data_IF_799242411522
#
_entry.id   IF_799242411522
#
_cell.length_a   1.000
_cell.length_b   1.000
_cell.length_c   1.000
_cell.angle_alpha   90.00
_cell.angle_beta   90.00
_cell.angle_gamma   90.00
#
_symmetry.space_group_name_H-M   'P 1'
#
loop_
_entity.id
_entity.type
_entity.pdbx_description
1 polymer ?
#
# COMPACT_ATOMS: atom_id res chain seq x y z
N UNK A 1 10.57 -22.94 19.99
CA UNK A 1 10.72 -24.44 20.67
C UNK A 1 10.00 -24.66 21.84
N UNK A 2 8.65 -25.05 21.38
CA UNK A 2 8.32 -25.27 23.25
C UNK A 2 9.07 -25.81 24.14
N UNK A 3 8.82 -25.75 25.31
CA UNK A 3 9.74 -26.35 26.37
C UNK A 3 10.01 -27.81 26.27
N UNK A 4 8.57 -28.26 26.41
CA UNK A 4 8.30 -29.86 26.23
C UNK A 4 9.07 -30.27 25.22
N UNK A 5 9.28 -30.08 24.18
CA UNK A 5 10.58 -30.55 23.25
C UNK A 5 12.05 -30.96 23.54
N UNK A 6 12.28 -29.35 24.32
CA UNK A 6 13.57 -29.22 25.32
C UNK A 6 13.94 -30.51 26.51
N UNK A 7 12.85 -30.77 27.12
CA UNK A 7 12.66 -31.81 28.05
C UNK A 7 12.58 -32.99 27.94
N UNK A 8 12.19 -33.84 26.60
CA UNK A 8 11.91 -34.97 25.95
C UNK A 8 13.35 -35.59 25.73
N UNK A 9 14.08 -34.09 24.98
CA UNK A 9 15.31 -34.28 24.44
C UNK A 9 16.08 -35.06 25.15
N UNK A 10 16.58 -34.40 26.51
CA UNK A 10 17.43 -34.18 27.62
C UNK A 10 17.02 -35.36 28.15
N UNK A 11 15.98 -36.28 28.43
CA UNK A 11 15.57 -37.56 29.09
C UNK A 11 16.45 -38.14 28.46
N UNK A 12 16.16 -38.35 26.81
CA UNK A 12 16.40 -39.16 25.76
C UNK A 12 18.28 -39.19 25.41
N UNK A 13 18.77 -38.21 25.90
CA UNK A 13 19.79 -37.69 25.96
C UNK A 13 21.10 -38.96 27.16
N UNK A 14 19.58 -39.05 28.50
CA UNK A 14 20.27 -39.56 29.47
C UNK A 14 20.50 -40.82 29.72
N UNK A 15 20.06 -41.37 28.84
CA UNK A 15 19.74 -42.71 28.53
C UNK A 15 20.69 -43.74 27.58
N UNK A 16 21.52 -42.93 27.30
CA UNK A 16 22.75 -43.48 25.89
C UNK A 16 24.13 -44.03 26.94
N UNK A 17 23.94 -45.54 26.56
CA UNK A 17 25.38 -45.80 27.36
C UNK A 17 25.87 -45.73 27.07
N UNK A 18 26.68 -44.94 25.87
CA UNK A 18 28.41 -44.55 24.99
C UNK A 18 28.05 -43.12 25.17
N UNK A 19 29.48 -42.49 25.75
CA UNK A 19 29.68 -41.17 25.38
C UNK A 19 29.97 -40.87 24.14
N UNK A 20 30.47 -41.21 23.46
CA UNK A 20 30.47 -40.65 21.91
C UNK A 20 29.72 -40.65 21.37
N UNK A 21 28.15 -41.95 21.11
CA UNK A 21 27.21 -41.50 20.41
C UNK A 21 26.71 -40.00 20.92
N UNK A 22 26.77 -39.88 22.45
CA UNK A 22 25.77 -38.47 22.34
C UNK A 22 26.77 -36.89 22.40
N UNK A 23 27.84 -37.26 21.91
CA UNK A 23 28.96 -36.54 21.43
C UNK A 23 28.40 -36.10 20.25
N UNK A 24 28.40 -37.12 18.97
CA UNK A 24 28.03 -36.95 18.03
C UNK A 24 26.55 -36.53 17.75
N UNK A 25 25.56 -37.00 18.43
CA UNK A 25 24.02 -36.50 18.58
C UNK A 25 24.32 -34.90 18.65
N UNK A 26 25.03 -34.51 19.96
CA UNK A 26 25.32 -32.90 20.11
C UNK A 26 25.44 -32.26 19.01
N UNK A 27 26.54 -32.59 18.04
CA UNK A 27 27.60 -31.84 17.38
C UNK A 27 26.55 -32.31 16.10
N UNK A 28 25.78 -32.97 15.90
CA UNK A 28 24.42 -33.16 15.31
C UNK A 28 23.48 -31.78 14.71
N UNK A 29 23.15 -32.33 15.97
CA UNK A 29 22.00 -31.01 16.58
C UNK A 29 22.59 -29.57 16.55
N UNK A 30 23.63 -29.22 16.67
CA UNK A 30 24.27 -27.79 16.61
C UNK A 30 24.42 -27.82 15.17
N UNK A 31 25.14 -28.35 14.37
CA UNK A 31 25.02 -27.86 13.27
C UNK A 31 23.93 -27.80 12.49
N UNK A 32 22.74 -28.33 12.82
CA UNK A 32 21.43 -28.31 12.23
C UNK A 32 20.58 -26.45 12.59
N UNK A 33 21.59 -25.89 13.95
CA UNK A 33 20.84 -24.72 14.10
C UNK A 33 22.13 -23.57 13.66
N UNK A 34 23.13 -24.03 12.91
CA UNK A 34 23.40 -22.47 12.11
C UNK A 34 23.62 -22.98 10.96
N UNK A 35 22.42 -22.53 10.38
CA UNK A 35 22.17 -21.66 8.93
C UNK A 35 22.26 -20.24 9.58
N UNK A 36 23.38 -19.57 8.88
CA UNK A 36 23.60 -18.11 9.12
C UNK A 36 22.20 -17.45 9.08
N UNK A 37 21.72 -17.44 9.79
CA UNK A 37 20.36 -16.09 10.23
C UNK A 37 21.49 -15.04 9.30
N UNK A 38 21.39 -14.79 8.25
CA UNK A 38 21.87 -13.59 7.73
C UNK A 38 21.23 -12.15 8.55
N UNK A 39 21.60 -11.36 9.59
CA UNK A 39 20.93 -10.01 9.60
C UNK A 39 20.37 -9.26 8.77
N UNK A 40 19.26 -9.11 8.82
CA UNK A 40 18.82 -8.25 7.70
C UNK A 40 19.19 -7.07 7.79
N UNK A 41 19.74 -7.01 6.73
CA UNK A 41 20.82 -6.04 6.34
C UNK A 41 20.21 -4.24 5.69
N UNK A 42 18.96 -4.61 6.20
CA UNK A 42 18.25 -3.05 5.51
C UNK A 42 19.02 -1.56 6.18
N UNK A 43 19.59 -0.79 5.24
CA UNK A 43 20.49 0.73 6.09
C UNK A 43 20.15 1.43 6.94
N UNK A 44 18.67 1.59 6.61
CA UNK A 44 17.78 2.51 7.33
C UNK A 44 16.93 2.32 8.86
N UNK A 45 16.75 2.07 9.85
CA UNK A 45 16.69 2.11 11.30
C UNK A 45 15.25 2.58 11.46
N UNK A 46 15.17 3.84 11.35
CA UNK A 46 14.49 5.12 11.84
C UNK A 46 13.37 5.12 10.81
N UNK A 47 12.22 4.21 11.21
CA UNK A 47 11.11 3.89 10.54
C UNK A 47 10.71 5.40 9.56
N UNK A 48 10.07 6.60 9.95
CA UNK A 48 9.90 7.63 9.28
C UNK A 48 10.46 8.16 8.30
N UNK A 49 12.35 7.77 8.54
CA UNK A 49 13.48 8.10 7.52
C UNK A 49 13.15 6.92 6.54
N UNK A 50 13.22 5.49 6.38
CA UNK A 50 12.98 4.40 5.85
C UNK A 50 11.87 4.77 5.00
N UNK A 51 10.23 5.12 5.74
CA UNK A 51 9.31 5.90 4.79
C UNK A 51 9.40 6.38 3.83
N UNK A 52 10.09 7.70 4.37
CA UNK A 52 10.30 9.06 3.16
C UNK A 52 11.55 8.66 2.39
N UNK A 53 12.36 8.36 2.55
CA UNK A 53 13.80 8.25 1.81
C UNK A 53 13.68 6.88 0.81
N UNK A 54 13.12 5.72 1.26
CA UNK A 54 12.90 4.15 0.63
C UNK A 54 14.49 3.75 1.01
N UNK A 55 14.62 2.85 -0.13
CA UNK A 55 15.65 2.00 -0.33
C UNK A 55 16.76 2.73 -0.82
N UNK A 56 18.15 2.96 -0.25
CA UNK A 56 19.34 3.48 -0.92
C UNK A 56 19.85 3.08 -2.22
N UNK A 57 20.08 3.80 -3.33
CA UNK A 57 20.01 3.06 -4.68
C UNK A 57 21.29 1.83 -4.69
N UNK A 58 22.34 1.95 -4.00
CA UNK A 58 23.53 0.95 -3.85
C UNK A 58 22.78 -0.42 -2.84
N UNK A 59 22.00 -0.17 -2.57
CA UNK A 59 20.93 -1.47 -1.99
C UNK A 59 19.34 -2.17 -2.56
N UNK A 60 19.41 -1.44 -3.79
CA UNK A 60 18.00 -1.80 -4.70
C UNK A 60 18.75 -3.16 -5.28
N UNK A 61 17.27 -3.66 -5.54
CA UNK A 61 17.74 -4.98 -6.34
C UNK A 61 18.22 -4.91 -7.32
N UNK A 62 19.44 -5.68 -7.88
CA UNK A 62 20.00 -5.30 -9.22
C UNK A 62 19.96 -6.46 -10.30
N UNK A 63 19.24 -5.92 -11.18
CA UNK A 63 18.67 -6.76 -12.11
C UNK A 63 20.10 -6.98 -13.39
N UNK A 64 21.07 -8.17 -13.29
CA UNK A 64 22.13 -8.29 -14.12
C UNK A 64 21.89 -7.99 -15.80
N UNK A 65 20.76 -8.15 -16.24
CA UNK A 65 20.46 -7.82 -17.93
C UNK A 65 19.13 -7.03 -17.88
N UNK A 66 19.17 -5.71 -17.72
CA UNK A 66 17.78 -5.62 -17.10
C UNK A 66 16.87 -5.01 -18.91
N UNK A 67 15.94 -5.73 -19.25
CA UNK A 67 15.05 -5.65 -20.41
C UNK A 67 14.19 -4.43 -20.08
N UNK A 68 14.60 -3.45 -21.79
CA UNK A 68 13.32 -2.39 -22.05
C UNK A 68 12.02 -2.81 -21.81
N UNK A 69 11.26 -2.36 -20.79
CA UNK A 69 9.67 -2.52 -20.43
C UNK A 69 9.10 -1.73 -21.44
N UNK A 70 8.50 -2.83 -22.56
CA UNK A 70 7.25 -1.97 -23.57
C UNK A 70 5.68 -2.30 -22.49
N UNK A 71 5.52 -0.94 -22.44
CA UNK A 71 3.91 -0.53 -21.81
C UNK A 71 2.73 -0.04 -22.94
N UNK A 72 2.06 -0.55 -22.71
CA UNK A 72 1.00 0.33 -23.59
C UNK A 72 -0.73 0.82 -22.28
N UNK A 73 -1.14 1.62 -22.58
CA UNK A 73 -2.18 2.32 -21.64
C UNK A 73 -3.71 1.16 -22.00
N UNK A 74 -4.34 0.65 -21.09
CA UNK A 74 -5.39 0.33 -21.53
C UNK A 74 -6.56 1.73 -20.62
N UNK A 75 -7.31 1.72 -21.63
CA UNK A 75 -8.41 2.81 -20.95
C UNK A 75 -9.90 1.99 -21.00
N UNK A 76 -10.53 2.25 -20.20
CA UNK A 76 -11.55 1.60 -19.55
C UNK A 76 -12.06 2.68 -18.96
N UNK A 77 -13.94 2.62 -20.06
CA UNK A 77 -14.86 3.13 -19.66
C UNK A 77 -16.20 2.19 -19.05
N UNK A 78 -16.85 2.36 -17.80
CA UNK A 78 -17.64 2.46 -17.38
C UNK A 78 -19.57 2.76 -17.68
N UNK A 79 -19.41 3.62 -18.65
CA UNK A 79 -20.50 4.15 -18.50
C UNK A 79 -21.20 4.98 -17.37
N UNK A 80 -20.55 5.31 -16.18
CA UNK A 80 -21.12 5.90 -15.15
C UNK A 80 -21.69 6.83 -16.00
N UNK A 81 -22.71 8.09 -15.35
CA UNK A 81 -23.14 9.04 -15.66
C UNK A 81 -22.62 9.99 -14.34
N UNK A 82 -21.53 10.76 -15.59
CA UNK A 82 -21.10 12.00 -14.88
C UNK A 82 -21.93 13.49 -15.39
N UNK A 83 -22.59 13.81 -16.15
CA UNK A 83 -23.76 14.70 -16.74
C UNK A 83 -23.44 15.57 -15.62
N UNK A 84 -23.90 15.55 -14.27
CA UNK A 84 -23.81 15.95 -13.25
C UNK A 84 -22.58 16.77 -12.62
N UNK A 85 -21.58 16.24 -12.54
CA UNK A 85 -20.18 16.40 -12.21
C UNK A 85 -19.03 17.34 -13.06
N UNK A 86 -19.42 18.45 -12.58
CA UNK A 86 -18.33 19.01 -14.11
C UNK A 86 -16.71 19.00 -13.82
N UNK A 87 -16.36 18.44 -12.78
CA UNK A 87 -14.62 18.13 -12.81
C UNK A 87 -14.83 17.00 -13.80
N UNK A 88 -15.68 15.95 -13.93
CA UNK A 88 -15.28 14.62 -14.85
C UNK A 88 -14.86 14.82 -16.07
N UNK A 89 -15.71 16.15 -16.76
CA UNK A 89 -15.31 16.63 -17.94
C UNK A 89 -13.91 17.59 -17.77
N UNK A 90 -13.72 18.39 -17.29
CA UNK A 90 -12.45 18.90 -16.93
C UNK A 90 -11.05 18.12 -16.77
N UNK A 91 -11.56 17.46 -15.94
CA UNK A 91 -9.67 16.58 -15.82
C UNK A 91 -10.05 15.32 -16.67
N UNK A 92 -10.84 14.62 -17.61
CA UNK A 92 -11.28 13.86 -18.29
C UNK A 92 -10.90 12.43 -17.33
N UNK A 93 -11.72 12.23 -16.10
CA UNK A 93 -12.02 11.71 -15.08
C UNK A 93 -12.68 10.42 -15.65
N UNK A 94 -13.46 10.41 -17.07
CA UNK A 94 -14.11 9.97 -17.89
C UNK A 94 -13.73 8.26 -17.98
N UNK A 95 -12.49 8.44 -18.15
CA UNK A 95 -11.52 7.07 -18.84
C UNK A 95 -10.71 6.26 -17.43
N UNK A 96 -11.08 5.79 -16.66
CA UNK A 96 -10.16 4.89 -15.82
C UNK A 96 -8.64 4.36 -16.78
N UNK A 97 -7.63 4.89 -16.48
CA UNK A 97 -6.40 4.35 -17.18
C UNK A 97 -5.37 3.46 -16.17
N UNK A 98 -5.28 2.23 -17.15
CA UNK A 98 -4.66 1.15 -16.41
C UNK A 98 -3.07 1.06 -16.79
N UNK A 99 -1.85 0.34 -16.94
CA UNK A 99 -0.82 0.88 -17.49
C UNK A 99 -0.42 -1.16 -17.37
N UNK A 100 -0.37 -1.04 -18.94
CA UNK A 100 -0.25 -2.86 -19.40
C UNK A 100 1.38 -3.14 -19.91
N UNK A 101 1.74 -4.39 -19.57
CA UNK A 101 3.43 -4.85 -19.88
C UNK A 101 3.27 -6.18 -20.27
N UNK A 102 3.53 -6.42 -21.51
CA UNK A 102 3.33 -8.01 -21.56
C UNK A 102 4.83 -8.63 -22.20
N UNK A 103 4.46 -9.58 -22.07
CA UNK A 103 5.72 -11.01 -22.31
C UNK A 103 5.41 -11.13 -23.64
N UNK A 104 6.83 -11.79 -24.68
CA UNK A 104 6.19 -11.91 -26.12
C UNK A 104 5.89 -13.31 -25.87
N UNK A 105 5.93 -14.10 -24.60
CA UNK A 105 5.26 -15.70 -24.45
C UNK A 105 4.72 -15.68 -23.61
N UNK A 106 3.76 -17.18 -23.80
CA UNK A 106 2.63 -17.20 -22.55
C UNK A 106 3.47 -17.06 -21.35
N UNK A 107 2.84 -16.46 -20.24
CA UNK A 107 3.20 -16.12 -18.84
C UNK A 107 2.14 -16.15 -17.79
N UNK A 108 2.81 -16.13 -16.57
CA UNK A 108 1.89 -15.34 -15.75
C UNK A 108 1.35 -14.13 -15.75
N UNK A 109 0.51 -13.63 -15.47
CA UNK A 109 -0.43 -12.31 -15.27
C UNK A 109 -0.20 -11.79 -13.47
N UNK A 110 -0.27 -10.84 -13.53
CA UNK A 110 0.22 -9.92 -11.97
C UNK A 110 -0.64 -8.66 -12.09
N UNK A 111 -1.63 -8.43 -11.13
CA UNK A 111 -1.73 -6.92 -10.96
C UNK A 111 -1.43 -6.86 -9.80
N UNK A 112 -0.98 -4.86 -9.77
CA UNK A 112 -0.52 -4.60 -8.95
C UNK A 112 -1.83 -3.32 -8.93
N UNK A 113 -1.51 -3.11 -7.18
CA UNK A 113 -2.99 -2.19 -6.94
C UNK A 113 -2.24 -1.31 -6.20
N UNK A 114 -2.05 0.39 -6.22
CA UNK A 114 -1.36 0.94 -6.07
C UNK A 114 -2.12 1.45 -4.60
N UNK A 115 -0.93 1.89 -3.52
CA UNK A 115 -1.65 2.56 -2.07
C UNK A 115 -2.48 3.75 -2.24
N UNK A 116 -2.79 4.38 -1.32
CA UNK A 116 -3.30 5.92 -1.30
C UNK A 116 -3.01 6.83 -1.82
N UNK A 117 -4.13 7.55 -2.91
CA UNK A 117 -3.92 8.67 -3.74
C UNK A 117 -2.77 8.10 -4.78
N UNK A 118 -2.12 6.60 -4.72
CA UNK A 118 -1.37 6.91 -5.71
C UNK A 118 -2.12 6.47 -7.21
N UNK A 119 -1.55 6.61 -8.53
CA UNK A 119 -1.90 6.47 -10.06
C UNK A 119 -1.05 5.43 -10.07
N UNK A 120 -1.77 4.60 -11.28
CA UNK A 120 -1.29 3.04 -11.91
C UNK A 120 0.34 3.78 -12.80
N UNK A 121 0.78 4.29 -12.28
CA UNK A 121 2.38 5.06 -12.92
C UNK A 121 2.83 5.64 -11.70
N UNK A 122 2.47 5.56 -10.52
CA UNK A 122 3.32 6.24 -9.25
C UNK A 122 4.76 5.37 -9.25
N UNK A 123 5.47 5.94 -8.71
CA UNK A 123 6.87 5.63 -8.66
C UNK A 123 7.22 4.04 -8.40
N UNK A 124 6.79 3.67 -6.56
CA UNK A 124 6.31 2.35 -5.85
C UNK A 124 5.34 1.37 -6.82
N UNK A 125 4.61 2.07 -7.85
CA UNK A 125 4.00 0.89 -9.06
C UNK A 125 4.83 0.55 -10.02
N UNK A 126 5.13 1.97 -10.60
CA UNK A 126 6.54 1.47 -11.94
C UNK A 126 7.52 0.48 -11.43
N UNK A 127 8.07 0.53 -10.11
CA UNK A 127 8.45 -0.31 -9.75
C UNK A 127 8.16 -1.85 -9.47
N UNK A 128 7.43 -2.35 -9.08
CA UNK A 128 6.79 -3.20 -9.13
C UNK A 128 6.70 -3.75 -10.22
N UNK A 129 5.77 -2.76 -11.41
CA UNK A 129 5.75 -3.29 -12.74
C UNK A 129 7.20 -3.64 -13.42
N UNK A 130 8.40 -2.72 -13.00
CA UNK A 130 9.42 -3.23 -13.36
C UNK A 130 10.01 -4.75 -12.96
N UNK A 131 10.08 -4.93 -11.74
CA UNK A 131 9.99 -5.74 -11.24
C UNK A 131 9.76 -7.10 -11.73
N UNK A 132 8.29 -7.15 -11.39
CA UNK A 132 7.29 -8.25 -12.08
C UNK A 132 8.07 -8.48 -13.30
N UNK A 133 8.05 -7.53 -14.57
CA UNK A 133 8.58 -7.73 -16.02
C UNK A 133 9.45 -8.41 -16.36
N UNK A 134 10.34 -8.24 -15.27
CA UNK A 134 11.84 -8.05 -15.75
C UNK A 134 11.80 -10.12 -14.99
N UNK A 135 11.37 -10.28 -13.87
CA UNK A 135 11.22 -11.91 -13.48
C UNK A 135 9.99 -12.86 -14.66
N UNK A 136 9.47 -12.29 -15.95
CA UNK A 136 8.90 -12.64 -16.50
C UNK A 136 7.44 -12.66 -17.16
N UNK A 137 7.15 -12.16 -15.78
CA UNK A 137 5.54 -11.55 -15.91
C UNK A 137 4.58 -10.76 -16.52
N UNK A 138 3.62 -10.88 -17.24
CA UNK A 138 2.79 -9.77 -17.55
C UNK A 138 2.44 -9.02 -16.72
N UNK A 139 2.23 -7.77 -16.45
CA UNK A 139 2.11 -6.67 -15.51
C UNK A 139 0.58 -5.84 -15.71
N UNK A 140 -0.51 -5.83 -15.00
CA UNK A 140 -1.04 -4.67 -15.08
C UNK A 140 -1.61 -3.94 -13.52
N UNK A 141 -1.04 -2.64 -14.02
CA UNK A 141 -1.24 -1.79 -12.48
C UNK A 141 -2.27 -0.87 -12.32
N UNK A 142 -2.81 -0.87 -11.40
CA UNK A 142 -4.09 -0.14 -11.54
C UNK A 142 -3.62 0.73 -10.09
N UNK A 143 -4.48 2.29 -10.50
CA UNK A 143 -4.81 3.46 -9.62
C UNK A 143 -5.45 2.78 -8.06
N UNK A 144 -4.61 3.50 -7.33
CA UNK A 144 -5.59 3.61 -5.65
C UNK A 144 -6.74 4.02 -6.36
N UNK A 145 -8.40 3.12 -5.67
CA UNK A 145 -9.49 3.62 -5.36
C UNK A 145 -9.35 4.64 -4.82
N UNK A 146 -8.65 5.43 -4.02
CA UNK A 146 -8.71 6.82 -3.64
C UNK A 146 -8.61 7.71 -4.73
N UNK A 147 -8.11 7.13 -5.75
CA UNK A 147 -7.79 8.45 -6.68
C UNK A 147 -8.04 9.20 -7.37
N UNK A 148 -8.98 10.11 -7.87
CA UNK A 148 -10.30 11.05 -8.13
C UNK A 148 -10.09 9.97 -9.69
N UNK A 149 -9.60 9.60 -10.79
CA UNK A 149 -10.10 8.97 -11.68
C UNK A 149 -10.21 7.60 -11.46
N UNK A 150 -10.29 6.99 -10.31
CA UNK A 150 -10.90 5.26 -10.30
C UNK A 150 -12.07 6.49 -9.69
N UNK A 151 -12.14 6.81 -8.38
CA UNK A 151 -13.68 7.11 -8.11
C UNK A 151 -14.87 7.55 -9.39
N UNK A 152 -14.51 8.66 -10.05
CA UNK A 152 -15.31 9.22 -11.13
C UNK A 152 -15.19 8.03 -12.02
N UNK A 153 -14.59 7.27 -12.03
CA UNK A 153 -15.05 6.19 -13.51
C UNK A 153 -15.73 4.98 -12.99
N UNK A 154 -14.75 4.55 -11.87
CA UNK A 154 -15.13 2.94 -11.22
C UNK A 154 -15.55 2.70 -10.58
N UNK A 155 -15.56 3.57 -9.34
CA UNK A 155 -16.07 3.55 -7.64
C UNK A 155 -17.62 3.35 -7.66
N UNK A 156 -18.12 2.21 -7.42
CA UNK A 156 -19.77 1.82 -6.96
C UNK A 156 -20.53 3.26 -6.24
N UNK A 157 -19.68 3.42 -5.02
CA UNK A 157 -19.97 4.51 -3.79
C UNK A 157 -19.31 5.68 -3.89
N UNK A 158 -18.48 6.30 -4.35
CA UNK A 158 -17.29 7.64 -4.10
C UNK A 158 -16.73 7.45 -3.27
N UNK A 159 -17.07 6.77 -2.32
CA UNK A 159 -16.75 6.55 -0.41
C UNK A 159 -15.66 5.54 -0.75
N UNK A 160 -14.38 5.29 -1.36
CA UNK A 160 -13.49 4.86 -1.24
C UNK A 160 -12.30 3.92 0.73
N UNK A 161 -12.15 3.52 0.71
CA UNK A 161 -11.58 2.89 1.82
C UNK A 161 -13.12 1.90 3.02
N UNK A 162 -13.45 1.67 2.06
CA UNK A 162 -14.75 0.63 2.03
C UNK A 162 -14.17 -0.58 1.33
N UNK A 163 -13.42 -0.89 2.14
CA UNK A 163 -12.28 -2.59 1.23
C UNK A 163 -13.32 -3.43 0.71
N UNK A 164 -14.49 -3.37 1.19
CA UNK A 164 -15.02 -4.64 0.17
C UNK A 164 -16.15 -4.26 -1.28
N UNK A 165 -16.84 -2.45 -0.97
CA UNK A 165 -16.58 -2.02 -1.93
C UNK A 165 -15.70 -1.67 -3.24
N UNK A 166 -14.49 -1.58 -2.40
CA UNK A 166 -13.44 -1.21 -3.46
C UNK A 166 -12.85 -2.06 -3.97
N UNK A 167 -13.01 -3.34 -3.37
CA UNK A 167 -12.53 -4.79 -3.68
C UNK A 167 -13.73 -4.95 -5.43
N UNK A 168 -14.67 -4.96 -4.82
CA UNK A 168 -15.85 -5.35 -6.05
C UNK A 168 -15.62 -4.32 -7.11
N UNK A 169 -15.55 -2.85 -6.99
CA UNK A 169 -15.11 -2.10 -7.95
C UNK A 169 -13.88 -2.69 -8.62
N UNK A 170 -12.93 -2.61 -7.72
CA UNK A 170 -11.64 -3.25 -8.13
C UNK A 170 -11.31 -4.58 -9.22
N UNK A 171 -12.64 -5.64 -8.75
CA UNK A 171 -12.79 -6.80 -9.34
C UNK A 171 -13.60 -6.59 -10.63
N UNK A 172 -14.29 -5.64 -10.85
CA UNK A 172 -14.89 -5.15 -11.97
C UNK A 172 -13.75 -4.91 -13.04
N UNK A 173 -12.89 -3.69 -12.75
CA UNK A 173 -11.69 -3.27 -13.58
C UNK A 173 -10.97 -4.13 -13.70
N UNK A 174 -10.46 -5.33 -12.94
CA UNK A 174 -9.41 -6.48 -13.66
C UNK A 174 -10.42 -7.21 -14.79
N UNK A 175 -11.52 -7.63 -14.30
CA UNK A 175 -12.18 -8.49 -15.31
C UNK A 175 -12.43 -7.82 -16.57
N UNK A 176 -12.40 -6.12 -17.02
CA UNK A 176 -12.50 -5.56 -17.85
C UNK A 176 -11.33 -5.75 -18.75
N UNK A 177 -10.01 -5.58 -17.66
CA UNK A 177 -8.59 -5.45 -18.36
C UNK A 177 -8.37 -6.91 -19.02
N UNK A 178 -8.49 -7.75 -18.38
CA UNK A 178 -8.38 -9.24 -18.47
C UNK A 178 -9.13 -9.37 -20.58
N UNK A 179 -10.83 -8.95 -20.39
CA UNK A 179 -11.09 -9.18 -21.39
C UNK A 179 -10.04 -8.12 -23.06
N UNK A 180 -10.14 -7.33 -22.42
CA UNK A 180 -8.50 -6.53 -23.48
C UNK A 180 -8.00 -7.08 -23.79
N UNK A 181 -6.94 -7.58 -22.84
CA UNK A 181 -6.10 -8.42 -23.22
C UNK A 181 -6.22 -9.71 -23.88
N UNK A 182 -6.85 -10.83 -23.75
CA UNK A 182 -7.53 -11.99 -24.32
C UNK A 182 -7.05 -11.88 -25.62
N UNK A 183 -6.74 -11.62 -26.17
CA UNK A 183 -6.02 -11.61 -27.74
C UNK A 183 -4.89 -11.48 -27.71
N UNK A 184 -3.97 -10.56 -27.01
CA UNK A 184 -3.04 -10.15 -27.06
C UNK A 184 -1.64 -11.11 -26.17
N UNK A 185 -2.47 -11.84 -25.23
CA UNK A 185 -1.79 -12.79 -24.48
C UNK A 185 -1.85 -14.09 -23.95
N UNK A 186 -1.28 -14.95 -23.82
CA UNK A 186 -1.06 -16.63 -23.12
C UNK A 186 -0.74 -16.21 -21.85
N UNK A 187 -2.19 -16.25 -20.86
CA UNK A 187 -2.19 -16.10 -19.26
C UNK A 187 -1.98 -17.80 -18.82
N UNK A 188 -0.73 -18.61 -18.17
CA UNK A 188 -0.62 -19.59 -17.83
C UNK A 188 -1.68 -19.55 -16.06
N UNK A 189 -0.69 -18.60 -15.35
CA UNK A 189 -1.19 -18.41 -13.79
C UNK A 189 -1.85 -16.87 -13.22
N UNK A 190 -2.65 -16.11 -12.41
CA UNK A 190 -3.11 -14.87 -12.12
C UNK A 190 -2.84 -14.47 -11.02
N UNK A 191 -1.89 -13.52 -10.36
CA UNK A 191 -1.79 -13.38 -9.20
C UNK A 191 -2.20 -11.80 -9.31
N UNK A 192 -2.52 -11.39 -7.58
CA UNK A 192 -2.64 -10.32 -7.25
C UNK A 192 -1.86 -9.73 -6.39
N UNK A 193 -1.33 -8.38 -6.57
CA UNK A 193 -0.80 -7.75 -4.94
C UNK A 193 -1.31 -6.53 -5.34
N UNK A 194 -0.35 -5.92 -4.15
CA UNK A 194 -0.86 -4.15 -3.82
C UNK A 194 -0.14 -3.59 -2.70
N UNK A 195 0.40 -2.47 -2.51
CA UNK A 195 1.36 -2.15 -1.64
C UNK A 195 0.31 -0.98 -0.74
N UNK A 196 0.27 -1.00 1.03
CA UNK A 196 -0.25 -0.24 1.52
C UNK A 196 -1.87 -0.32 1.64
N UNK A 197 -2.81 0.50 1.29
CA UNK A 197 -4.20 0.12 0.93
C UNK A 197 -4.06 -0.53 -0.11
N UNK A 198 -3.72 -0.90 -1.41
CA UNK A 198 -3.60 -2.00 -2.45
C UNK A 198 -3.34 -3.13 -1.86
N UNK A 199 -2.46 -3.37 -0.24
CA UNK A 199 -2.23 -4.69 -0.57
C UNK A 199 -3.69 -5.18 0.85
N UNK A 200 -3.99 -4.26 1.61
CA UNK A 200 -5.76 -5.20 2.03
C UNK A 200 -6.49 -4.86 1.23
N UNK A 201 -6.71 -4.38 -0.36
CA UNK A 201 -7.75 -4.39 -1.03
C UNK A 201 -7.09 -5.40 -1.94
N UNK A 202 -5.70 -6.12 -2.11
CA UNK A 202 -5.51 -7.33 -2.68
C UNK A 202 -5.95 -8.34 -2.16
N UNK A 203 -6.22 -8.53 -0.71
CA UNK A 203 -6.72 -9.89 0.29
C UNK A 203 -8.23 -9.89 -0.22
N UNK A 204 -8.99 -8.36 -0.14
CA UNK A 204 -10.19 -8.74 -0.30
C UNK A 204 -10.85 -9.04 -1.52
N UNK A 205 -9.98 -8.45 -2.65
CA UNK A 205 -10.06 -8.65 -4.18
C UNK A 205 -10.01 -10.42 -4.41
N UNK A 206 -8.98 -11.11 -3.42
CA UNK A 206 -8.91 -12.26 -3.28
C UNK A 206 -9.67 -13.11 -2.71
N UNK A 207 -10.01 -12.53 -1.95
CA UNK A 207 -11.57 -13.52 -0.85
C UNK A 207 -12.91 -12.92 -1.66
N UNK A 208 -12.73 -11.96 -2.52
CA UNK A 208 -14.01 -11.92 -3.24
C UNK A 208 -13.92 -12.83 -4.44
N UNK A 209 -12.63 -13.16 -4.85
CA UNK A 209 -12.92 -14.41 -6.14
C UNK A 209 -12.71 -15.54 -5.59
N UNK A 210 -12.62 -16.00 -4.49
CA UNK A 210 -13.01 -17.26 -3.97
C UNK A 210 -14.41 -17.59 -3.98
N UNK A 211 -15.15 -16.22 -4.16
CA UNK A 211 -16.71 -17.20 -3.91
C UNK A 211 -17.60 -16.76 -5.43
N UNK A 212 -16.54 -15.79 -5.87
CA UNK A 212 -17.59 -15.78 -7.85
C UNK A 212 -16.55 -16.69 -8.47
N UNK A 213 -14.97 -16.77 -8.05
CA UNK A 213 -14.72 -17.56 -9.47
C UNK A 213 -14.43 -17.75 -10.73
N UNK A 214 -14.21 -15.99 -11.09
CA UNK A 214 -14.42 -15.93 -12.35
C UNK A 214 -12.85 -15.51 -12.92
N UNK A 215 -12.31 -14.91 -12.18
CA UNK A 215 -10.50 -14.56 -12.22
C UNK A 215 -9.58 -15.52 -12.66
N UNK A 216 -10.36 -16.16 -10.96
CA UNK A 216 -9.39 -17.61 -10.53
C UNK A 216 -7.67 -16.86 -9.79
N UNK A 217 -7.45 -16.29 -8.77
CA UNK A 217 -6.11 -16.02 -8.49
C UNK A 217 -5.58 -17.18 -8.33
N UNK A 218 -4.67 -17.50 -8.27
CA UNK A 218 -3.50 -18.62 -8.07
C UNK A 218 -2.49 -18.11 -6.85
N UNK A 219 -2.60 -16.58 -6.75
CA UNK A 219 -1.58 -16.22 -5.58
C UNK A 219 -1.87 -14.46 -4.92
N UNK A 220 -2.00 -14.40 -3.90
CA UNK A 220 -2.59 -13.18 -3.54
C UNK A 220 -1.09 -12.74 -2.77
N UNK A 221 -0.56 -11.23 -2.25
CA UNK A 221 0.30 -10.97 -1.94
C UNK A 221 0.10 -9.60 -1.16
N UNK A 222 0.17 -9.24 -0.18
CA UNK A 222 0.09 -8.13 0.73
C UNK A 222 1.25 -7.82 1.16
N UNK A 223 1.50 -6.04 0.33
CA UNK A 223 2.86 -5.44 0.60
C UNK A 223 2.72 -4.21 1.74
N UNK A 224 2.99 -4.65 3.43
CA UNK A 224 2.91 -3.25 4.13
C UNK A 224 1.06 -2.75 4.27
N UNK A 225 0.43 -3.99 4.16
CA UNK A 225 -1.10 -3.97 4.33
C UNK A 225 -1.45 -3.11 5.44
N UNK A 226 -2.28 -2.40 5.72
CA UNK A 226 -3.17 -1.63 7.36
C UNK A 226 -3.78 -3.24 7.47
N UNK A 227 -3.92 -3.68 9.02
CA UNK A 227 -4.79 -4.94 9.41
C UNK A 227 -6.10 -4.20 9.79
N UNK A 228 -5.51 -2.95 10.46
CA UNK A 228 -6.69 -2.06 11.12
C UNK A 228 -6.98 -1.00 10.02
N UNK A 229 -7.71 -0.82 9.32
CA UNK A 229 -7.37 1.10 7.69
C UNK A 229 -8.24 2.01 9.24
N UNK A 230 -8.78 1.73 9.81
CA UNK A 230 -9.10 3.17 11.03
C UNK A 230 -8.00 3.04 11.95
N UNK A 231 -6.91 1.98 12.06
CA UNK A 231 -5.90 2.90 12.93
C UNK A 231 -4.61 2.88 12.14
N UNK A 232 -4.74 2.90 10.68
CA UNK A 232 -3.58 3.01 9.77
C UNK A 232 -3.54 4.79 9.86
N UNK A 233 -4.81 4.90 9.30
CA UNK A 233 -5.29 6.25 9.33
C UNK A 233 -5.30 7.10 10.26
N UNK A 234 -5.37 6.79 11.33
CA UNK A 234 -5.75 7.37 12.59
C UNK A 234 -4.21 7.72 13.22
N UNK A 235 -3.61 6.98 12.79
CA UNK A 235 -1.49 7.44 12.96
C UNK A 235 -0.96 8.21 12.18
N UNK A 236 -1.76 8.32 10.77
CA UNK A 236 -1.01 9.03 9.62
C UNK A 236 -1.44 10.53 10.03
N UNK A 237 -2.72 10.82 10.29
CA UNK A 237 -3.58 11.58 10.72
C UNK A 237 -3.03 12.83 11.85
N UNK A 238 -2.83 12.12 12.94
CA UNK A 238 -2.18 12.50 14.30
C UNK A 238 -0.64 13.06 14.20
N UNK A 239 0.13 13.21 13.12
CA UNK A 239 1.11 13.26 12.83
C UNK A 239 1.17 14.83 12.98
N UNK A 240 0.58 15.72 12.04
CA UNK A 240 0.50 16.98 12.14
C UNK A 240 0.11 17.69 13.31
N UNK A 241 -0.84 17.18 14.25
CA UNK A 241 -1.64 17.76 15.29
C UNK A 241 -0.18 17.44 16.92
N UNK A 242 -0.07 15.84 16.67
CA UNK A 242 1.24 15.67 17.36
C UNK A 242 2.29 16.88 17.10
N UNK A 243 2.65 17.10 16.07
CA UNK A 243 4.02 18.39 16.13
C UNK A 243 3.51 19.31 16.00
N UNK A 244 2.66 20.08 15.71
CA UNK A 244 1.87 21.58 16.38
C UNK A 244 1.91 21.30 18.09
N UNK A 245 1.37 20.13 18.51
CA UNK A 245 1.48 20.06 20.49
C UNK A 245 2.72 20.27 20.76
N UNK A 246 3.98 19.70 20.12
CA UNK A 246 5.46 19.78 20.50
C UNK A 246 5.61 21.44 20.36
N UNK A 247 4.97 21.82 19.15
CA UNK A 247 5.68 23.78 18.62
C UNK A 247 4.23 24.01 18.63
N UNK A 248 3.55 24.66 19.66
CA UNK A 248 2.71 25.66 20.07
C UNK A 248 2.53 26.77 19.20
N UNK A 249 3.99 27.43 19.28
CA UNK A 249 4.14 28.66 18.53
C UNK A 249 4.01 28.16 16.83
N UNK A 250 4.31 27.29 16.22
CA UNK A 250 4.08 27.10 14.82
C UNK A 250 2.91 27.07 14.03
N UNK A 251 2.36 28.57 13.82
CA UNK A 251 1.44 28.63 12.38
C UNK A 251 0.93 27.46 11.54
N UNK A 252 -0.18 27.30 11.07
CA UNK A 252 -0.41 26.44 10.12
C UNK A 252 0.72 26.70 8.78
N UNK A 253 0.89 28.03 8.46
CA UNK A 253 1.54 28.47 7.45
C UNK A 253 3.13 27.97 7.44
N UNK A 254 3.41 28.28 8.99
CA UNK A 254 5.08 27.96 9.14
C UNK A 254 5.34 26.79 9.17
N UNK A 255 4.63 25.91 9.16
CA UNK A 255 4.91 24.20 9.24
C UNK A 255 4.69 23.60 8.16
N UNK A 256 3.92 24.50 6.96
CA UNK A 256 4.56 23.89 5.18
C UNK A 256 5.63 25.26 5.29
N UNK A 257 5.96 25.93 5.34
CA UNK A 257 6.64 27.08 4.76
C UNK A 257 8.35 26.86 5.04
N UNK A 258 8.62 26.22 6.49
CA UNK A 258 9.98 25.76 6.86
C UNK A 258 10.46 24.50 6.49
N UNK A 259 9.52 23.53 6.06
CA UNK A 259 10.03 22.45 5.61
C UNK A 259 10.10 22.62 3.52
N UNK A 260 8.93 23.27 3.13
CA UNK A 260 9.16 23.82 1.91
C UNK A 260 10.76 24.44 1.78
N UNK A 261 11.00 25.41 2.39
CA UNK A 261 11.91 26.20 2.66
C UNK A 261 13.44 25.72 2.55
N UNK A 262 13.33 24.37 3.57
CA UNK A 262 14.41 23.81 3.40
C UNK A 262 14.27 23.04 2.16
N UNK A 263 13.78 22.25 1.57
CA UNK A 263 13.54 21.72 0.36
C UNK A 263 13.88 22.29 -0.65
N UNK A 264 13.90 23.81 -0.77
CA UNK A 264 13.63 24.64 -2.15
C UNK A 264 15.69 25.20 -1.84
N UNK A 265 15.97 25.14 -0.48
CA UNK A 265 17.25 25.68 -0.50
C UNK A 265 18.44 24.50 -0.95
N UNK A 266 18.10 23.15 -1.00
CA UNK A 266 18.98 21.71 -1.48
C UNK A 266 18.53 22.25 -2.91
N UNK A 267 17.55 22.33 -3.47
CA UNK A 267 17.34 22.51 -4.68
C UNK A 267 18.37 23.68 -5.76
N UNK A 268 18.25 25.22 -4.64
CA UNK A 268 19.05 25.73 -5.33
C UNK A 268 20.39 25.98 -5.26
N UNK A 269 20.86 24.99 -4.08
CA UNK A 269 22.08 24.67 -3.91
C UNK A 269 22.86 23.24 -4.94
N UNK A 270 21.43 22.76 -5.16
CA UNK A 270 22.20 21.30 -6.07
C UNK A 270 21.63 21.72 -7.89
N UNK A 271 21.23 23.03 -8.27
CA UNK A 271 20.80 22.68 -9.26
C UNK A 271 19.82 21.67 -9.69
N UNK A 272 19.56 20.75 -8.68
CA UNK A 272 18.95 19.34 -9.81
C UNK A 272 17.24 19.69 -9.34
N UNK A 273 16.72 19.58 -10.18
CA UNK A 273 14.63 19.75 -9.89
C UNK A 273 14.01 18.75 -9.93
N UNK A 274 14.88 17.27 -9.79
CA UNK A 274 13.86 16.36 -9.96
C UNK A 274 13.79 16.03 -8.61
N UNK A 275 12.19 16.06 -8.14
CA UNK A 275 11.74 15.38 -6.98
C UNK A 275 11.38 13.69 -7.05
N UNK A 276 12.20 13.04 -6.19
CA UNK A 276 12.39 11.37 -6.37
C UNK A 276 13.04 10.85 -5.29
N UNK A 277 12.45 10.03 -4.68
CA UNK A 277 13.34 9.36 -3.67
C UNK A 277 15.24 9.28 -3.21
N UNK A 278 15.32 9.32 -4.64
CA UNK A 278 16.92 9.62 -4.94
C UNK A 278 17.39 11.04 -4.46
N UNK A 279 16.79 12.10 -4.20
CA UNK A 279 16.94 13.53 -4.57
C UNK A 279 16.45 13.47 -2.24
N UNK A 280 16.04 12.71 -1.85
CA UNK A 280 15.81 12.76 -0.30
C UNK A 280 16.54 11.80 -0.14
N UNK A 281 17.07 10.70 -0.43
CA UNK A 281 18.37 10.11 0.43
C UNK A 281 19.63 11.19 0.19
N UNK A 282 20.22 11.56 -1.30
CA UNK A 282 21.10 12.67 -0.93
C UNK A 282 20.92 13.83 -0.16
N UNK A 283 20.02 14.08 0.13
CA UNK A 283 19.64 15.28 1.48
C UNK A 283 20.04 14.92 2.50
N UNK A 284 19.26 13.74 3.32
CA UNK A 284 19.50 12.78 4.13
C UNK A 284 21.01 12.55 4.14
N UNK A 285 21.64 12.40 3.14
CA UNK A 285 23.24 12.32 3.81
C UNK A 285 23.78 13.47 3.90
N UNK A 286 23.31 14.54 3.36
CA UNK A 286 24.36 15.71 3.09
C UNK A 286 23.77 16.83 4.25
N UNK A 287 25.21 17.85 4.42
CA UNK A 287 25.50 18.92 5.28
C UNK A 287 23.66 19.49 5.74
N UNK A 288 22.71 19.12 4.51
CA UNK A 288 21.68 19.94 4.98
C UNK A 288 20.13 19.08 5.15
N UNK A 289 20.89 17.63 5.56
CA UNK A 289 19.61 16.52 6.25
C UNK A 289 18.32 17.50 7.15
N UNK A 290 17.53 16.85 6.60
CA UNK A 290 16.18 17.28 7.62
C UNK A 290 16.34 16.77 8.49
N UNK A 291 16.00 17.54 10.04
CA UNK A 291 15.13 16.58 11.24
C UNK A 291 14.49 15.40 11.14
N UNK A 292 14.05 14.73 12.07
CA UNK A 292 13.73 13.64 11.88
C UNK A 292 12.03 13.88 11.96
N UNK A 293 12.15 15.06 12.73
CA UNK A 293 10.37 15.86 12.95
C UNK A 293 10.41 16.66 11.53
N UNK A 294 10.58 16.54 10.94
CA UNK A 294 10.33 17.46 9.53
C UNK A 294 10.32 16.28 8.49
N UNK A 295 10.89 14.94 8.74
CA UNK A 295 10.82 14.07 7.90
C UNK A 295 9.54 12.99 8.49
N UNK A 296 9.19 12.90 9.37
CA UNK A 296 7.94 12.83 9.98
C UNK A 296 6.45 13.81 9.88
N UNK A 297 7.11 14.81 9.93
CA UNK A 297 5.68 16.05 9.43
C UNK A 297 5.87 16.24 7.69
N UNK A 298 6.77 15.41 6.82
CA UNK A 298 6.33 14.96 5.22
C UNK A 298 5.29 14.34 4.77
N UNK A 299 5.18 12.89 5.77
CA UNK A 299 4.53 12.27 5.64
C UNK A 299 2.96 12.60 5.76
N UNK A 300 2.53 13.22 7.25
CA UNK A 300 1.64 13.83 7.61
C UNK A 300 1.04 15.24 6.41
N UNK A 301 1.85 15.82 6.16
CA UNK A 301 1.52 16.82 5.18
C UNK A 301 0.92 15.92 3.83
N UNK A 302 1.93 15.12 3.06
CA UNK A 302 1.42 13.99 2.14
C UNK A 302 0.17 13.16 2.48
N UNK A 303 -0.24 12.79 3.33
CA UNK A 303 -0.87 12.17 4.03
C UNK A 303 -2.20 12.75 3.98
N UNK A 304 -2.73 14.35 4.42
CA UNK A 304 -3.51 15.76 4.35
C UNK A 304 -3.84 16.02 2.85
N UNK A 305 -2.77 15.94 1.68
CA UNK A 305 -3.13 16.25 0.30
C UNK A 305 -4.26 14.90 -0.05
N UNK A 306 -3.33 13.84 0.58
CA UNK A 306 -4.45 12.24 -0.13
C UNK A 306 -5.62 12.38 0.19
N UNK A 307 -5.92 13.02 1.53
CA UNK A 307 -7.35 13.34 2.36
C UNK A 307 -8.32 14.41 1.75
N UNK A 308 -7.14 15.44 1.73
CA UNK A 308 -8.11 16.55 1.09
C UNK A 308 -8.34 16.27 -0.37
N UNK A 309 -7.72 15.35 -1.26
CA UNK A 309 -8.04 14.91 -2.35
C UNK A 309 -9.32 14.24 -2.64
N UNK A 310 -9.47 12.66 -1.55
CA UNK A 310 -10.24 12.11 -1.62
C UNK A 310 -11.56 12.90 -0.84
N UNK A 311 -11.59 13.63 0.00
CA UNK A 311 -12.46 14.01 0.63
C UNK A 311 -13.74 15.42 -0.67
N UNK A 312 -12.62 15.52 -1.05
CA UNK A 312 -12.86 17.07 -2.31
C UNK A 312 -13.59 16.47 -3.42
N UNK A 313 -13.27 14.97 -4.12
CA UNK A 313 -13.58 13.81 -5.04
C UNK A 313 -15.10 13.73 -4.27
N UNK A 314 -14.88 13.26 -3.43
CA UNK A 314 -16.29 12.10 -2.99
C UNK A 314 -17.40 13.18 -2.36
N UNK A 315 -17.16 14.19 -2.14
CA UNK A 315 -18.04 15.51 -2.01
C UNK A 315 -19.00 16.10 -3.47
N UNK A 316 -17.82 16.42 -4.38
CA UNK A 316 -18.40 16.78 -5.48
C UNK A 316 -19.03 15.42 -6.16
N UNK A 317 -18.53 14.17 -6.36
CA UNK A 317 -19.05 13.40 -6.76
C UNK A 317 -20.49 12.79 -5.95
N UNK A 318 -20.73 12.78 -4.83
CA UNK A 318 -22.15 12.65 -4.12
C UNK A 318 -22.58 13.41 -3.83
N UNK A 319 -22.71 14.82 -4.29
CA UNK A 319 -23.54 16.43 -3.44
C UNK A 319 -23.52 15.86 -2.43
N UNK A 320 -22.66 16.12 -1.10
CA UNK A 320 -22.85 15.44 0.14
C UNK A 320 -23.11 17.43 0.98
N UNK A 321 -22.25 18.00 0.11
CA UNK A 321 -22.92 19.74 0.72
C UNK A 321 -21.59 20.18 1.85
N UNK A 322 -20.41 19.34 1.86
CA UNK A 322 -20.22 19.29 3.08
C UNK A 322 -18.90 20.41 3.01
N UNK A 323 -18.30 20.15 1.71
CA UNK A 323 -16.87 20.87 1.00
C UNK A 323 -17.87 21.87 0.14
N UNK A 324 -18.37 21.55 -0.73
CA UNK A 324 -18.94 22.12 -1.68
C UNK A 324 -20.48 22.53 -1.51
N UNK A 325 -21.10 23.30 -1.02
CA UNK A 325 -22.68 23.95 -0.55
C UNK A 325 -23.03 23.32 -2.05
N UNK A 326 -24.23 22.25 -1.99
CA UNK A 326 -24.92 21.31 -2.43
C UNK A 326 -26.10 22.21 -3.60
N UNK A 327 -26.22 23.68 -3.35
CA UNK A 327 -27.10 24.52 -4.39
C UNK A 327 -26.31 25.60 -4.55
N UNK A 328 -24.68 25.43 -4.43
CA UNK A 328 -23.71 26.10 -5.11
C UNK A 328 -23.54 25.27 -6.75
N UNK A 329 -23.62 26.03 -8.10
CA UNK A 329 -23.07 25.87 -9.13
C UNK A 329 -21.36 25.82 -9.19
N UNK A 330 -20.76 25.39 -9.77
CA UNK A 330 -19.17 25.38 -9.42
C UNK A 330 -18.56 25.68 -10.98
N UNK A 331 -18.19 26.30 -12.10
CA UNK A 331 -17.63 26.15 -13.16
C UNK A 331 -16.19 25.62 -13.17
N UNK A 332 -15.63 24.43 -13.97
CA UNK A 332 -14.24 24.16 -13.40
C UNK A 332 -13.45 24.71 -14.09
N UNK A 333 -13.49 25.85 -14.68
CA UNK A 333 -12.79 26.82 -15.33
C UNK A 333 -12.86 28.37 -14.34
N UNK A 334 -13.57 28.09 -13.35
CA UNK A 334 -13.24 29.12 -12.57
C UNK A 334 -12.77 29.34 -11.16
N UNK A 335 -11.83 30.38 -10.79
CA UNK A 335 -11.64 30.05 -9.44
C UNK A 335 -11.73 29.85 -8.03
N UNK A 336 -13.36 29.24 -8.33
CA UNK A 336 -13.90 29.08 -6.99
C UNK A 336 -13.62 27.34 -6.70
N UNK A 337 -13.29 26.65 -7.90
CA UNK A 337 -12.61 25.18 -7.70
C UNK A 337 -11.28 25.32 -6.66
N UNK A 338 -10.48 26.30 -6.49
CA UNK A 338 -9.38 26.79 -5.91
C UNK A 338 -9.90 27.09 -4.31
N UNK A 339 -10.79 27.79 -3.92
CA UNK A 339 -11.21 28.51 -3.27
C UNK A 339 -12.24 27.03 -2.04
N UNK A 340 -12.64 26.17 -3.14
CA UNK A 340 -13.83 25.23 -2.30
C UNK A 340 -12.08 23.94 -2.35
N UNK A 341 -11.24 23.88 -2.98
CA UNK A 341 -10.38 22.66 -3.14
C UNK A 341 -9.34 22.97 -1.09
N UNK A 342 -9.74 24.36 -1.05
CA UNK A 342 -8.09 24.95 -0.05
C UNK A 342 -8.91 24.74 1.13
N UNK A 343 -11.05 24.61 0.98
CA UNK A 343 -11.16 24.19 2.11
C UNK A 343 -11.43 22.89 2.78
N UNK A 344 -10.86 21.62 1.35
CA UNK A 344 -10.71 20.80 2.02
C UNK A 344 -9.17 20.25 2.80
N UNK A 345 -8.44 21.40 2.48
CA UNK A 345 -7.52 20.72 3.16
C UNK A 345 -7.34 21.14 4.71
N UNK A 346 -8.51 20.67 5.49
CA UNK A 346 -8.83 21.19 6.42
C UNK A 346 -9.71 19.61 7.18
N UNK A 347 -9.92 18.75 6.03
CA UNK A 347 -10.42 17.37 6.09
C UNK A 347 -9.05 16.74 6.73
N UNK A 348 -8.94 16.09 7.34
CA UNK A 348 -8.23 15.17 7.91
C UNK A 348 -9.07 13.87 7.39
N UNK A 349 -8.40 12.46 7.19
CA UNK A 349 -9.27 11.04 6.69
C UNK A 349 -10.41 10.37 7.90
N UNK A 350 -10.22 10.98 9.24
CA UNK A 350 -11.32 10.72 9.90
C UNK A 350 -11.90 11.41 9.87
N UNK A 351 -12.32 12.74 9.70
CA UNK A 351 -13.06 13.58 9.18
C UNK A 351 -14.02 12.78 7.95
N UNK A 352 -13.34 12.55 7.20
CA UNK A 352 -13.98 12.48 5.95
C UNK A 352 -14.80 10.71 6.62
N UNK A 353 -14.05 9.96 6.97
CA UNK A 353 -14.83 8.71 7.43
C UNK A 353 -16.09 9.05 8.39
N UNK A 354 -15.99 10.12 9.48
CA UNK A 354 -16.98 10.13 10.18
C UNK A 354 -18.07 11.25 9.36
N UNK A 355 -17.78 11.49 8.75
CA UNK A 355 -18.66 13.08 7.97
C UNK A 355 -18.81 12.20 6.67
N UNK A 356 -18.41 11.32 6.20
CA UNK A 356 -19.41 10.77 4.39
C UNK A 356 -19.55 9.26 4.87
N UNK A 357 -18.31 8.42 5.40
CA UNK A 357 -18.49 7.20 4.85
C UNK A 357 -19.30 6.30 6.02
N UNK A 358 -19.56 6.72 7.58
CA UNK A 358 -20.16 6.14 8.57
C UNK A 358 -21.65 6.39 8.41
N UNK A 359 -21.96 8.11 7.85
CA UNK A 359 -23.51 8.26 7.47
C UNK A 359 -24.09 7.05 6.45
N UNK A 360 -23.38 7.31 5.04
CA UNK A 360 -23.74 6.35 4.19
C UNK A 360 -23.68 5.05 4.17
N UNK A 361 -22.81 4.59 5.02
CA UNK A 361 -23.15 3.17 5.76
C UNK A 361 -24.09 2.66 6.43
N UNK A 362 -24.23 3.25 6.92
CA UNK A 362 -25.08 3.33 8.37
C UNK A 362 -26.86 3.17 7.49
N UNK A 363 -26.82 4.17 6.56
CA UNK A 363 -28.09 3.95 5.64
C UNK A 363 -28.38 2.89 4.86
N UNK A 364 -27.32 1.91 4.29
CA UNK A 364 -27.74 0.58 3.58
C UNK A 364 -27.49 -0.50 4.69
N UNK A 365 -27.08 -0.26 5.74
CA UNK A 365 -26.48 -0.77 6.76
C UNK A 365 -27.56 -0.86 7.98
N UNK A 366 -28.55 -0.30 8.05
CA UNK A 366 -29.39 -0.58 9.49
C UNK A 366 -28.99 -0.91 10.64
N UNK A 367 -28.61 -0.24 11.70
CA UNK A 367 -27.86 -0.70 12.79
C UNK A 367 -26.73 -1.29 13.16
N UNK A 368 -25.66 -0.81 12.30
CA UNK A 368 -23.91 -1.20 12.93
C UNK A 368 -23.55 0.08 13.18
N UNK A 369 -22.98 0.08 13.94
CA UNK A 369 -22.09 1.08 14.52
C UNK A 369 -20.74 1.25 13.81
N UNK A 370 -20.37 2.45 14.52
CA UNK A 370 -18.95 2.71 13.46
C UNK A 370 -18.14 1.90 14.15
N UNK A 371 -18.27 1.20 14.81
CA UNK A 371 -17.15 -0.11 15.38
C UNK A 371 -17.33 -1.39 14.42
N UNK A 372 -18.58 -1.67 14.37
CA UNK A 372 -18.94 -2.76 13.38
C UNK A 372 -18.53 -2.33 11.48
N UNK A 373 -18.62 -0.88 11.54
CA UNK A 373 -17.83 -0.44 10.14
C UNK A 373 -16.66 -0.78 9.95
N UNK A 374 -15.46 -0.48 11.03
CA UNK A 374 -14.17 -0.45 11.19
C UNK A 374 -13.58 -1.83 11.11
N UNK A 375 -14.88 -2.33 11.74
CA UNK A 375 -14.24 -4.11 11.70
C UNK A 375 -14.60 -4.61 10.69
N UNK A 376 -15.10 -4.14 9.93
CA UNK A 376 -16.15 -5.12 8.66
C UNK A 376 -14.69 -4.40 7.36
N UNK A 377 -14.13 -3.20 7.38
CA UNK A 377 -13.23 -3.18 6.38
C UNK A 377 -12.03 -3.46 6.75
N UNK A 378 -11.37 -3.89 7.93
CA UNK A 378 -10.61 -4.58 8.38
C UNK A 378 -9.92 -6.13 7.70
N UNK A 379 -8.65 -6.73 7.80
CA UNK A 379 -8.56 -8.09 7.86
C UNK A 379 -9.58 -8.99 8.64
N UNK A 380 -9.49 -8.04 9.86
CA UNK A 380 -10.46 -9.46 10.59
C UNK A 380 -11.78 -9.86 9.92
N UNK A 381 -12.73 -8.66 8.95
CA UNK A 381 -13.32 -9.33 8.64
C UNK A 381 -13.25 -10.57 7.55
N UNK A 382 -12.21 -10.75 7.49
CA UNK A 382 -11.83 -11.93 6.07
C UNK A 382 -10.90 -13.00 6.78
N UNK A 383 -10.55 -13.12 8.22
CA UNK A 383 -9.78 -13.88 9.00
C UNK A 383 -9.70 -15.02 8.21
N UNK A 384 -11.07 -15.50 8.13
CA UNK A 384 -11.22 -17.35 7.45
C UNK A 384 -10.45 -17.50 6.65
N UNK A 385 -10.27 -17.03 5.96
CA UNK A 385 -10.20 -16.59 4.44
C UNK A 385 -8.35 -16.72 4.49
N UNK A 386 -8.02 -15.76 5.39
CA UNK A 386 -6.06 -15.62 5.52
C UNK A 386 -5.73 -16.92 6.30
N UNK A 387 -6.79 -17.51 7.07
CA UNK A 387 -6.33 -18.60 7.71
C UNK A 387 -6.24 -19.97 7.24
N UNK A 388 -7.20 -20.07 5.95
CA UNK A 388 -7.37 -21.37 5.66
C UNK A 388 -6.94 -21.08 3.95
N UNK A 389 -6.57 -20.15 3.26
CA UNK A 389 -5.47 -19.97 1.69
C UNK A 389 -3.99 -19.83 1.94
N UNK A 390 -3.80 -20.88 1.43
CA UNK A 390 -2.37 -20.85 1.81
C UNK A 390 -1.87 -20.25 0.51
N UNK A 391 -2.27 -19.50 -0.57
CA UNK A 391 -2.46 -18.85 -1.82
C UNK A 391 -1.73 -17.38 -1.25
N UNK A 392 -2.33 -16.93 0.31
CA UNK A 392 -1.87 -15.29 0.61
C UNK A 392 -1.11 -15.24 1.26
N UNK A 393 0.15 -14.23 0.89
CA UNK A 393 1.00 -14.02 1.96
C UNK A 393 0.86 -12.69 2.24
N UNK A 394 1.43 -12.07 3.14
CA UNK A 394 1.84 -10.98 3.68
C UNK A 394 3.44 -10.94 3.77
N UNK A 395 3.93 -9.29 2.98
CA UNK A 395 5.43 -8.66 3.48
C UNK A 395 5.09 -7.52 4.12
N UNK A 396 5.78 -7.30 5.30
CA UNK A 396 5.62 -5.98 6.18
C UNK A 396 6.94 -5.73 7.09
N UNK A 397 6.93 -5.19 8.03
CA UNK A 397 7.78 -4.46 8.91
C UNK A 397 7.32 -3.97 9.96
N UNK A 398 7.82 -4.57 11.27
CA UNK A 398 7.77 -4.50 12.43
C UNK A 398 8.00 -3.35 13.16
N UNK A 399 8.38 -2.24 12.66
CA UNK A 399 8.35 -1.10 12.21
C UNK A 399 7.71 -0.25 12.01
N UNK A 400 6.40 -0.90 10.99
CA UNK A 400 5.73 -0.10 10.12
C UNK A 400 5.05 0.62 10.36
N UNK A 401 4.95 2.20 10.54
CA UNK A 401 3.96 3.56 11.18
C UNK A 401 2.77 3.39 11.33
N UNK A 402 2.15 2.68 10.05
CA UNK A 402 1.00 2.57 9.85
C UNK A 402 0.44 1.26 11.21
N UNK A 403 1.00 0.64 11.55
CA UNK A 403 0.23 -0.58 11.87
C UNK A 403 0.18 -0.19 13.98
N UNK A 404 -1.02 -0.87 14.32
CA UNK A 404 -1.10 -0.30 15.75
C UNK A 404 -0.56 -1.53 16.26
N UNK A 405 -0.64 -1.56 17.72
CA UNK A 405 -0.57 -2.49 18.45
C UNK A 405 -0.95 -4.20 18.49
N UNK A 406 -0.17 -4.78 18.27
CA UNK A 406 -0.77 -6.45 18.33
C UNK A 406 -1.23 -6.82 16.27
N UNK A 407 -1.12 -5.41 15.71
CA UNK A 407 -1.08 -5.84 14.44
C UNK A 407 -0.02 -6.77 13.48
N UNK A 408 0.94 -6.68 14.11
CA UNK A 408 1.95 -8.10 13.70
C UNK A 408 1.64 -9.24 14.37
N UNK A 409 1.49 -9.25 15.45
CA UNK A 409 1.22 -10.57 15.81
C UNK A 409 -0.15 -11.22 15.68
N UNK A 410 -1.12 -10.30 15.11
CA UNK A 410 -2.28 -10.79 14.23
C UNK A 410 -1.76 -11.37 13.10
N UNK A 411 -0.90 -10.67 12.32
CA UNK A 411 -0.41 -11.14 10.90
C UNK A 411 0.45 -12.31 11.09
N UNK A 412 1.15 -12.78 12.09
CA UNK A 412 1.76 -14.08 12.83
C UNK A 412 0.91 -15.39 12.70
N UNK A 413 -0.13 -15.02 13.99
CA UNK A 413 -0.82 -15.81 14.16
C UNK A 413 -1.97 -16.24 12.79
N UNK A 414 -2.14 -15.27 12.13
CA UNK A 414 -3.12 -15.61 10.85
C UNK A 414 -2.78 -16.13 10.22
N UNK A 415 -1.53 -15.62 9.55
CA UNK A 415 -0.73 -16.55 8.28
C UNK A 415 0.31 -17.54 8.56
N UNK A 416 0.79 -17.32 9.60
CA UNK A 416 2.08 -18.63 9.72
C UNK A 416 3.29 -17.92 9.12
N UNK A 417 3.90 -18.85 8.39
CA UNK A 417 5.07 -18.69 7.42
C UNK A 417 5.05 -18.26 6.52
N UNK A 418 3.74 -17.64 6.51
CA UNK A 418 3.50 -16.68 4.85
C UNK A 418 2.93 -15.20 5.55
N UNK A 419 3.66 -15.04 6.55
CA UNK A 419 3.86 -13.45 7.18
C UNK A 419 5.30 -13.39 6.61
N UNK A 420 5.89 -12.73 5.57
CA UNK A 420 7.49 -12.22 5.36
C UNK A 420 7.57 -11.10 6.65
N UNK A 421 8.07 -11.08 7.88
CA UNK A 421 8.48 -10.06 8.76
C UNK A 421 9.61 -9.59 8.76
N UNK A 422 10.01 -8.26 8.50
CA UNK A 422 11.00 -7.74 8.64
C UNK A 422 11.41 -6.75 9.59
N UNK A 423 12.32 -6.91 10.88
CA UNK A 423 12.42 -5.50 11.98
C UNK A 423 12.54 -4.50 11.30
N UNK A 424 12.60 -4.30 10.36
CA UNK A 424 12.90 -2.72 10.15
C UNK A 424 12.54 -2.38 8.86
N UNK A 425 12.22 -1.40 8.62
CA UNK A 425 12.10 -0.78 6.92
C UNK A 425 10.61 0.03 6.94
N UNK A 426 10.11 0.93 7.79
CA UNK A 426 8.71 2.14 8.01
C UNK A 426 8.00 1.05 7.01
N UNK A 427 7.04 2.08 6.07
CA UNK A 427 6.16 1.96 5.58
C UNK A 427 6.65 1.89 4.60
N UNK A 428 6.83 0.44 3.75
CA UNK A 428 7.40 0.39 2.55
C UNK A 428 8.65 1.27 2.22
N UNK A 429 9.59 1.26 2.85
CA UNK A 429 11.20 2.13 2.77
C UNK A 429 11.41 0.81 2.16
N UNK A 430 11.76 -0.41 2.45
CA UNK A 430 12.52 -1.07 2.06
C UNK A 430 11.97 -2.24 0.66
N UNK A 431 10.99 -1.69 0.23
CA UNK A 431 10.31 -2.65 -0.98
C UNK A 431 10.80 -2.49 -1.97
N UNK A 432 11.91 -2.05 -2.30
CA UNK A 432 13.09 -2.13 -3.68
C UNK A 432 14.23 -2.70 -2.84
N UNK A 433 14.59 -3.30 -1.72
CA UNK A 433 15.53 -4.05 -0.89
C UNK A 433 15.96 -4.89 -1.79
N UNK A 434 17.10 -5.46 -1.80
CA UNK A 434 17.26 -6.57 -2.96
C UNK A 434 16.74 -7.71 -1.88
N UNK A 435 16.98 -7.77 -0.87
CA UNK A 435 16.37 -9.58 -0.13
C UNK A 435 14.72 -9.33 -0.15
N UNK A 436 14.16 -7.77 0.10
CA UNK A 436 12.83 -8.01 -0.08
C UNK A 436 12.41 -8.24 -1.61
N UNK A 437 12.88 -8.10 -2.50
CA UNK A 437 12.32 -8.29 -3.82
C UNK A 437 12.76 -9.93 -3.89
N UNK A 438 13.93 -10.29 -3.26
CA UNK A 438 14.16 -11.96 -3.81
C UNK A 438 12.95 -12.59 -3.07
N UNK A 439 12.55 -12.62 -1.85
CA UNK A 439 11.69 -13.06 -0.99
C UNK A 439 10.30 -12.63 -1.98
N UNK A 440 9.60 -11.76 -2.18
CA UNK A 440 8.08 -11.38 -3.07
C UNK A 440 8.21 -11.92 -4.23
N UNK A 441 9.55 -12.69 -4.93
CA UNK A 441 9.78 -12.90 -6.15
C UNK A 441 9.69 -14.52 -6.09
N UNK A 442 10.13 -14.91 -4.93
CA UNK A 442 9.60 -16.31 -4.30
C UNK A 442 8.69 -16.72 -4.39
N UNK A 443 7.74 -15.56 -3.22
CA UNK A 443 6.46 -16.43 -3.09
C UNK A 443 5.55 -16.24 -4.14
N UNK A 444 5.96 -15.90 -5.24
CA UNK A 444 5.09 -15.84 -6.57
C UNK A 444 5.71 -17.58 -7.61
N UNK A 445 6.89 -17.68 -7.03
CA UNK A 445 7.33 -18.84 -7.85
C UNK A 445 7.15 -20.32 -7.63
N UNK A 446 6.81 -20.38 -5.58
CA UNK A 446 6.62 -21.37 -5.24
C UNK A 446 5.15 -22.07 -4.80
#
# INVERSE_FOLDING_TARGET
VPLGALLNFITTVQEMKHPISAIITLILATLHFNSPVFAYGFPIHNPYEATVVGTPPDEMYDWKYPQKVKTEILKLNFDKDLAGVPLAKTFGLADLKLLFARQDKPAPLIFVIAGTGASYESPKVMFLLNTFYQAGYHVITISSPTKPPFMAAASSTNLPGLTNYDAEDLYKVMKRALEMVADKIEITEKYVTGYSLGGIDSAFVGYLDTQRKEINFDKVLMINPPVNLYTSVSNLDNIIPNYRKKHPEATGKQVFDDVFERLAAHFKNTGNVKFGPETIYEIQKGPHALPLEDVELLIGISFLFSSADLAFTSDALNHTGWIIPADEFYSPVSNDLDYWYKRSLRWHFLTYFDKMVVPWWQEQHPGDTRDDIINKVSLYAIEDYLRNNMSVGVMTNSDDIILGPGDIEYLQDVLGDRAMIYPYGGHCGNMEYSQNVTDMLNFFKN
#
